data_IF_076144452434
#
_entry.id   IF_076144452434
#
_cell.length_a   1.000
_cell.length_b   1.000
_cell.length_c   1.000
_cell.angle_alpha   90.00
_cell.angle_beta   90.00
_cell.angle_gamma   90.00
#
_symmetry.space_group_name_H-M   'P 1'
#
loop_
_entity.id
_entity.type
_entity.pdbx_description
1 polymer ?
#
# COMPACT_ATOMS: atom_id res chain seq x y z
N UNK A 1 18.85 5.15 9.93
CA UNK A 1 18.34 4.21 9.15
C UNK A 1 17.57 4.14 7.52
N UNK A 2 17.93 4.75 6.86
CA UNK A 2 17.06 5.44 5.70
C UNK A 2 16.65 4.18 5.11
N UNK A 3 15.43 4.26 4.92
CA UNK A 3 14.55 3.32 4.01
C UNK A 3 15.74 2.70 2.96
N UNK A 4 15.64 1.75 2.48
CA UNK A 4 16.56 1.37 1.23
C UNK A 4 16.35 1.77 0.09
N UNK A 5 14.85 1.96 -0.41
CA UNK A 5 13.99 1.89 -1.27
C UNK A 5 13.93 3.63 -1.81
N UNK A 6 14.02 3.92 -3.16
CA UNK A 6 13.99 5.62 -3.42
C UNK A 6 12.52 5.51 -3.37
N UNK A 7 11.89 6.61 -2.38
CA UNK A 7 10.60 7.24 -2.21
C UNK A 7 10.09 7.93 -3.64
N UNK A 8 9.17 7.73 -4.88
CA UNK A 8 9.57 9.02 -5.77
C UNK A 8 8.07 8.72 -5.90
N UNK A 9 7.13 10.31 -5.66
CA UNK A 9 6.02 10.17 -5.77
C UNK A 9 5.84 10.30 -7.37
N UNK A 10 4.36 9.79 -7.27
CA UNK A 10 3.68 9.67 -8.96
C UNK A 10 2.26 10.87 -8.98
N UNK A 11 2.80 12.39 -9.19
CA UNK A 11 2.04 13.05 -8.94
C UNK A 11 0.59 12.67 -9.75
N UNK A 12 -0.78 13.40 -9.25
CA UNK A 12 -2.15 13.15 -10.17
C UNK A 12 -2.58 11.85 -10.06
N UNK A 13 -1.99 10.86 -9.58
CA UNK A 13 -2.64 9.66 -9.69
C UNK A 13 -3.47 9.19 -8.00
N UNK A 14 -3.87 10.37 -7.75
CA UNK A 14 -5.02 9.96 -6.16
C UNK A 14 -6.43 10.77 -6.47
N UNK A 15 -7.12 9.97 -6.57
CA UNK A 15 -8.32 10.48 -6.83
C UNK A 15 -8.99 10.53 -5.35
N UNK A 16 -9.17 11.74 -4.61
CA UNK A 16 -9.92 11.36 -3.06
C UNK A 16 -11.37 11.53 -3.11
N UNK A 17 -12.22 10.38 -3.08
CA UNK A 17 -13.50 10.58 -3.22
C UNK A 17 -14.38 11.01 -1.61
N UNK A 18 -13.78 10.93 -0.60
CA UNK A 18 -14.52 11.81 0.87
C UNK A 18 -13.03 11.84 1.55
N UNK A 19 -13.40 12.37 2.85
CA UNK A 19 -12.48 12.50 3.84
C UNK A 19 -11.45 11.24 4.11
N UNK A 20 -12.11 10.14 3.48
CA UNK A 20 -11.80 8.95 4.58
C UNK A 20 -11.74 8.06 3.07
N UNK A 21 -11.83 8.16 1.90
CA UNK A 21 -11.71 7.23 1.02
C UNK A 21 -11.28 7.78 -0.64
N UNK A 22 -10.02 6.56 -0.30
CA UNK A 22 -8.95 7.73 -1.90
C UNK A 22 -8.92 6.21 -3.24
N UNK A 23 -8.91 6.95 -4.42
CA UNK A 23 -8.72 5.70 -5.12
C UNK A 23 -7.41 5.85 -5.51
N UNK A 24 -6.04 5.29 -5.77
CA UNK A 24 -5.24 4.73 -5.99
C UNK A 24 -5.21 4.67 -7.76
N UNK A 25 -4.80 5.34 -8.40
CA UNK A 25 -4.90 5.06 -9.70
C UNK A 25 -3.75 4.67 -10.75
N UNK A 26 -3.60 3.20 -11.17
CA UNK A 26 -2.70 2.87 -11.86
C UNK A 26 -1.89 3.75 -12.64
N UNK A 27 -0.92 4.02 -12.69
CA UNK A 27 0.52 4.16 -13.38
C UNK A 27 0.38 3.91 -14.93
N UNK A 28 0.81 2.39 -14.98
CA UNK A 28 1.34 1.67 -15.96
C UNK A 28 0.41 0.45 -16.61
N UNK A 29 0.13 0.06 -17.21
CA UNK A 29 -0.48 -1.24 -17.69
C UNK A 29 -0.19 -2.56 -16.64
N UNK A 30 0.30 -2.35 -16.31
CA UNK A 30 0.95 -3.97 -15.30
C UNK A 30 0.76 -3.51 -13.91
N UNK A 31 -0.19 -2.14 -13.61
CA UNK A 31 -1.01 -2.08 -12.30
C UNK A 31 -2.08 -2.24 -12.26
N UNK A 32 -2.67 -2.17 -11.27
CA UNK A 32 -3.65 -2.02 -10.51
C UNK A 32 -4.28 -1.50 -9.80
N UNK A 33 -5.98 -0.02 -10.20
CA UNK A 33 -6.15 0.42 -8.99
C UNK A 33 -6.17 0.29 -8.11
N UNK A 34 -6.42 0.46 -6.95
CA UNK A 34 -6.49 0.61 -5.48
C UNK A 34 -7.75 1.50 -5.01
N UNK A 35 -8.72 1.00 -4.39
CA UNK A 35 -9.38 1.59 -3.40
C UNK A 35 -9.01 1.72 -1.27
N UNK A 36 -8.71 2.62 -1.16
CA UNK A 36 -8.05 2.88 0.20
C UNK A 36 -9.92 3.49 1.03
N UNK A 37 -10.06 2.91 2.38
CA UNK A 37 -10.90 3.37 3.12
C UNK A 37 -10.29 3.70 4.63
N UNK A 38 -10.08 4.76 5.23
CA UNK A 38 -9.25 4.81 6.06
C UNK A 38 -10.55 4.46 7.40
N UNK A 39 -10.71 3.97 8.50
CA UNK A 39 -11.52 3.72 9.68
C UNK A 39 -12.05 5.27 10.47
N UNK A 40 -11.21 6.03 10.85
CA UNK A 40 -10.89 7.12 11.88
C UNK A 40 -11.33 8.07 10.72
N UNK A 41 -12.16 9.66 11.56
CA UNK A 41 -11.92 10.68 10.58
C UNK A 41 -10.72 11.40 11.22
N UNK A 42 -10.69 12.06 9.76
CA UNK A 42 -9.52 12.95 9.73
C UNK A 42 -8.98 13.46 8.23
N UNK A 43 -8.33 14.25 8.12
CA UNK A 43 -7.75 15.37 6.89
C UNK A 43 -6.25 14.13 6.00
N UNK A 44 -6.61 13.31 5.56
CA UNK A 44 -5.30 12.46 5.11
C UNK A 44 -4.97 13.47 4.19
N UNK A 45 -3.66 13.23 3.27
CA UNK A 45 -3.30 13.20 2.28
C UNK A 45 -2.74 11.49 1.64
N UNK A 46 -2.53 11.56 0.43
CA UNK A 46 -2.58 10.32 0.36
C UNK A 46 -1.69 10.48 -1.36
N UNK A 47 -0.59 9.74 -1.47
CA UNK A 47 0.80 10.02 -2.23
C UNK A 47 0.65 8.57 -3.30
N UNK A 48 0.33 8.30 -4.49
CA UNK A 48 0.71 7.34 -4.87
C UNK A 48 2.34 7.39 -5.00
N UNK A 49 3.22 6.29 -5.02
CA UNK A 49 4.90 6.20 -4.72
C UNK A 49 5.29 5.12 -5.86
N UNK A 50 5.29 5.40 -7.16
CA UNK A 50 5.99 4.78 -7.70
C UNK A 50 6.10 3.04 -7.40
N UNK A 51 6.60 1.89 -8.34
CA UNK A 51 7.04 0.73 -7.96
C UNK A 51 8.58 0.41 -8.73
N UNK A 52 9.25 1.42 -9.14
CA UNK A 52 10.70 1.17 -9.87
C UNK A 52 11.85 1.17 -8.68
N UNK A 53 12.37 0.08 -8.42
CA UNK A 53 13.28 -0.38 -7.46
C UNK A 53 12.88 -0.97 -6.64
N UNK A 54 11.63 -1.52 -6.51
CA UNK A 54 10.74 -2.89 -5.24
C UNK A 54 11.94 -3.81 -5.44
N UNK A 55 11.92 -4.61 -4.57
CA UNK A 55 12.50 -6.05 -4.28
C UNK A 55 11.35 -6.63 -5.66
N UNK A 56 11.87 -7.55 -6.82
CA UNK A 56 11.20 -8.68 -7.44
C UNK A 56 10.78 -10.02 -6.96
N UNK A 57 11.76 -10.21 -5.68
CA UNK A 57 11.43 -11.49 -4.76
C UNK A 57 11.52 -11.52 -3.42
N UNK A 58 10.63 -12.29 -2.87
CA UNK A 58 10.93 -13.09 -1.43
C UNK A 58 12.20 -12.97 -1.16
N UNK A 59 12.66 -13.27 0.48
CA UNK A 59 13.80 -14.00 0.49
C UNK A 59 14.25 -15.49 -0.02
N UNK A 60 12.85 -16.16 -0.23
CA UNK A 60 12.39 -17.56 -0.29
C UNK A 60 13.01 -18.18 -1.90
N UNK A 61 12.81 -16.81 -2.42
CA UNK A 61 12.76 -16.49 -4.08
C UNK A 61 12.07 -16.82 -4.74
N UNK A 62 10.82 -16.49 -4.03
CA UNK A 62 9.59 -16.41 -4.44
C UNK A 62 9.46 -15.31 -5.51
N UNK A 63 8.73 -14.93 -6.65
CA UNK A 63 8.65 -13.85 -7.89
C UNK A 63 7.28 -12.77 -6.85
N UNK A 64 8.04 -11.79 -6.84
CA UNK A 64 6.68 -10.40 -6.72
C UNK A 64 6.83 -10.02 -8.20
N UNK A 65 4.92 -9.35 -7.91
CA UNK A 65 3.83 -9.21 -8.56
C UNK A 65 3.78 -7.67 -7.99
N UNK A 66 4.03 -6.28 -8.05
CA UNK A 66 3.58 -5.00 -7.63
C UNK A 66 2.80 -4.78 -8.31
N UNK A 67 1.72 -4.19 -7.36
CA UNK A 67 0.42 -3.89 -8.01
C UNK A 67 0.01 -2.27 -7.96
N UNK A 68 0.38 -1.78 -6.91
CA UNK A 68 0.25 -0.38 -6.45
C UNK A 68 1.31 -0.19 -5.36
N UNK A 69 1.36 1.28 -5.07
CA UNK A 69 2.33 1.48 -3.68
C UNK A 69 2.24 3.04 -3.78
N UNK A 70 2.01 3.15 -2.30
CA UNK A 70 1.25 4.56 -1.76
C UNK A 70 1.81 4.94 -0.60
N UNK A 71 1.91 5.65 -0.05
CA UNK A 71 1.92 6.60 1.25
C UNK A 71 0.36 7.22 1.98
N UNK A 72 -0.10 7.43 3.31
CA UNK A 72 -1.29 7.77 3.80
C UNK A 72 -0.13 8.40 4.96
N UNK A 73 -0.65 10.53 5.17
CA UNK A 73 -0.39 10.83 5.78
C UNK A 73 -1.59 12.06 6.64
N UNK A 74 -1.62 12.40 8.00
CA UNK A 74 -2.46 12.88 8.81
C UNK A 74 -1.15 13.94 9.31
N UNK A 75 -1.62 15.65 9.27
CA UNK A 75 -0.85 16.62 9.76
C UNK A 75 0.96 16.26 9.28
N UNK A 76 0.84 16.14 8.29
CA UNK A 76 2.49 15.64 7.93
C UNK A 76 2.99 14.70 8.17
N UNK A 77 2.78 13.55 8.94
CA UNK A 77 2.91 12.43 9.67
C UNK A 77 2.55 10.85 9.18
N UNK A 78 3.23 10.37 9.05
CA UNK A 78 2.76 8.58 8.70
C UNK A 78 1.60 8.34 9.32
N UNK A 79 0.14 7.68 8.82
CA UNK A 79 -0.59 7.45 9.62
C UNK A 79 0.07 5.47 10.51
N UNK A 80 -0.60 5.80 11.46
CA UNK A 80 -0.71 4.37 12.62
C UNK A 80 -1.49 3.84 12.75
N UNK A 81 -2.66 3.72 12.07
CA UNK A 81 -4.12 3.44 12.10
C UNK A 81 -4.74 2.32 11.04
N UNK A 82 -6.02 2.06 11.63
CA UNK A 82 -6.15 1.22 10.74
C UNK A 82 -6.88 1.22 9.44
N UNK A 83 -6.73 0.57 8.04
CA UNK A 83 -7.77 1.32 6.98
C UNK A 83 -8.10 0.05 6.73
N UNK A 84 -8.45 -0.14 5.25
CA UNK A 84 -8.33 -1.15 4.01
C UNK A 84 -8.24 -0.86 3.05
N UNK A 85 -7.61 -1.47 1.83
CA UNK A 85 -7.14 -1.29 0.72
C UNK A 85 -7.80 -2.66 0.18
N UNK A 86 -8.39 -2.00 -0.88
CA UNK A 86 -9.05 -3.31 -1.85
C UNK A 86 -8.22 -3.23 -3.38
N UNK A 87 -8.01 -4.06 -3.97
CA UNK A 87 -7.72 -4.34 -5.09
C UNK A 87 -8.03 -5.14 -6.23
N UNK A 88 -8.94 -5.05 -6.84
CA UNK A 88 -9.44 -6.29 -7.90
C UNK A 88 -8.82 -7.23 -8.29
N UNK A 89 -9.09 -8.67 -7.88
CA UNK A 89 -8.51 -10.20 -7.99
C UNK A 89 -7.61 -10.20 -7.17
N UNK A 90 -7.22 -9.39 -5.96
CA UNK A 90 -6.61 -9.95 -4.81
C UNK A 90 -6.94 -10.98 -4.26
N UNK A 91 -7.81 -11.66 -4.16
CA UNK A 91 -9.07 -13.06 -3.58
C UNK A 91 -8.26 -13.96 -4.47
N UNK A 92 -7.70 -14.09 -5.14
CA UNK A 92 -7.35 -15.19 -6.17
C UNK A 92 -6.12 -16.30 -5.64
N UNK A 93 -6.57 -17.73 -5.89
CA UNK A 93 -6.25 -18.47 -4.62
C UNK A 93 -5.17 -18.82 -4.83
N UNK A 94 -3.94 -18.64 -6.31
CA UNK A 94 -3.23 -18.77 -6.41
C UNK A 94 -1.92 -17.88 -6.25
N UNK A 95 -2.27 -16.84 -5.50
CA UNK A 95 -1.34 -15.64 -5.33
C UNK A 95 -1.28 -15.31 -3.29
N UNK A 96 -0.17 -15.13 -2.96
CA UNK A 96 -0.38 -14.60 -1.73
C UNK A 96 0.00 -12.86 -1.79
N UNK A 97 -0.29 -12.00 -0.97
CA UNK A 97 -0.64 -11.20 -0.75
C UNK A 97 1.08 -10.43 0.00
N UNK A 98 1.65 -9.33 -0.28
CA UNK A 98 2.97 -9.39 -0.16
C UNK A 98 3.29 -8.12 0.15
N UNK A 99 3.35 -7.20 1.53
CA UNK A 99 3.67 -6.21 1.61
C UNK A 99 4.99 -6.12 2.48
N UNK A 100 5.35 -4.72 1.34
CA UNK A 100 6.61 -3.82 1.87
C UNK A 100 6.48 -3.17 3.44
N UNK A 101 6.87 -3.06 4.92
CA UNK A 101 6.74 -2.72 5.50
C UNK A 101 7.38 -1.42 5.49
N UNK A 102 7.01 -0.14 6.20
CA UNK A 102 8.07 1.13 6.34
C UNK A 102 9.16 1.07 6.61
N UNK A 103 9.73 0.08 7.47
CA UNK A 103 11.26 -0.09 7.41
C UNK A 103 11.93 -0.83 6.37
N UNK A 104 11.03 -1.41 5.16
CA UNK A 104 11.40 -1.69 3.89
C UNK A 104 11.59 -3.19 4.22
N UNK A 105 10.98 -4.10 4.77
CA UNK A 105 11.16 -5.09 5.49
C UNK A 105 10.18 -5.88 4.91
N UNK A 106 10.00 -7.38 3.94
CA UNK A 106 9.05 -7.46 2.71
C UNK A 106 8.79 -8.69 4.00
N UNK A 107 6.83 -8.91 3.49
CA UNK A 107 6.13 -10.28 4.36
C UNK A 107 5.15 -10.41 3.70
N UNK A 108 4.69 -11.85 4.17
CA UNK A 108 3.56 -12.10 3.44
C UNK A 108 2.47 -12.16 4.77
N UNK A 109 1.11 -11.28 4.01
CA UNK A 109 0.16 -11.14 4.97
C UNK A 109 -0.35 -12.17 4.97
N UNK A 110 -1.01 -12.32 6.61
CA UNK A 110 -1.50 -13.51 7.11
C UNK A 110 -2.60 -13.11 7.71
N UNK A 111 -3.47 -12.23 7.21
CA UNK A 111 -4.88 -11.79 7.71
C UNK A 111 -5.42 -11.66 6.52
N UNK A 112 -7.06 -11.96 7.00
CA UNK A 112 -8.04 -13.01 6.08
C UNK A 112 -7.94 -11.63 4.92
N UNK A 113 -8.44 -11.91 3.78
CA UNK A 113 -8.71 -11.06 2.67
C UNK A 113 -10.20 -11.54 2.05
N UNK A 114 -10.80 -10.59 2.05
CA UNK A 114 -12.55 -10.74 2.20
C UNK A 114 -12.89 -9.88 1.09
N UNK A 115 -13.84 -10.21 0.02
CA UNK A 115 -13.98 -9.56 -1.24
C UNK A 115 -13.29 -8.67 -1.86
N UNK A 116 -11.54 -9.19 -2.28
CA UNK A 116 -10.32 -8.49 -3.00
C UNK A 116 -9.78 -7.05 -1.48
N UNK A 117 -10.83 -7.50 -0.34
CA UNK A 117 -10.33 -6.17 0.68
C UNK A 117 -9.49 -6.87 1.33
N UNK A 118 -8.18 -6.05 2.10
CA UNK A 118 -7.66 -6.65 3.33
C UNK A 118 -7.55 -5.17 4.23
N UNK A 119 -7.51 -5.94 5.39
CA UNK A 119 -7.06 -5.07 6.42
C UNK A 119 -5.84 -4.94 6.89
N UNK A 120 -5.16 -3.57 6.97
CA UNK A 120 -3.68 -2.89 7.32
C UNK A 120 -3.76 -2.27 8.85
N UNK A 121 -3.45 -2.96 9.55
CA UNK A 121 -3.56 -2.32 11.20
C UNK A 121 -2.12 -1.38 11.47
N UNK A 122 -0.81 -1.41 10.97
CA UNK A 122 0.37 -0.80 11.35
C UNK A 122 0.80 0.09 10.71
N UNK A 123 -0.24 1.19 10.30
CA UNK A 123 0.26 1.95 9.10
C UNK A 123 1.06 1.65 8.07
N UNK A 124 1.06 2.85 6.85
CA UNK A 124 1.20 2.51 5.38
C UNK A 124 2.71 1.76 5.55
N UNK A 125 2.53 0.53 4.69
CA UNK A 125 3.79 -0.17 3.97
C UNK A 125 5.15 0.71 3.66
N UNK A 126 5.01 2.27 3.52
CA UNK A 126 6.07 2.70 2.69
C UNK A 126 6.89 3.47 4.05
N UNK A 127 6.48 3.47 5.45
CA UNK A 127 7.57 4.06 6.49
C UNK A 127 6.13 3.65 7.75
N UNK A 128 7.04 3.06 8.68
CA UNK A 128 8.04 2.78 9.22
C UNK A 128 8.12 3.07 10.91
N UNK A 129 7.06 3.72 11.15
CA UNK A 129 6.82 3.02 12.80
C UNK A 129 5.39 2.46 13.44
N UNK A 130 5.39 1.27 12.85
CA UNK A 130 4.35 0.56 14.18
C UNK A 130 5.17 0.61 15.76
N UNK A 131 4.39 0.07 16.83
CA UNK A 131 4.79 0.48 18.02
C UNK A 131 6.67 -0.19 18.32
#
# INVERSE_FOLDING_TARGET
MQSRFKKTIVPGKVDRLSKQKFKIRKDKASEIDADIDIAEDGDYEVERLSLEGLPEKMEDGTPIRWFTNFAIKKNGQYINQRYTVTIPGLSSPKSRVVILDGKGRLYYYSGTVVKDTIELTDGDPGIGTGP
#
